data_IF_428081080317
#
_entry.id   IF_428081080317
#
_cell.length_a   1.000
_cell.length_b   1.000
_cell.length_c   1.000
_cell.angle_alpha   90.00
_cell.angle_beta   90.00
_cell.angle_gamma   90.00
#
_symmetry.space_group_name_H-M   'P 1'
#
loop_
_entity.id
_entity.type
_entity.pdbx_description
1 polymer ?
#
# COMPACT_ATOMS: atom_id res chain seq x y z
N UNK A 1 -26.97 37.94 28.22
CA UNK A 1 -27.10 37.08 26.49
C UNK A 1 -25.77 36.79 26.18
N UNK A 2 -25.13 35.58 26.42
CA UNK A 2 -23.75 35.27 26.04
C UNK A 2 -24.34 33.99 25.10
N UNK A 3 -23.80 34.44 23.88
CA UNK A 3 -24.45 33.40 22.50
C UNK A 3 -22.47 32.48 22.55
N UNK A 4 -22.88 31.67 22.78
CA UNK A 4 -21.93 30.52 22.32
C UNK A 4 -21.95 29.67 20.96
N UNK A 5 -20.48 30.79 20.35
CA UNK A 5 -20.19 30.76 18.59
C UNK A 5 -19.45 28.83 18.78
N UNK A 6 -20.44 27.82 18.00
CA UNK A 6 -20.45 26.63 18.03
C UNK A 6 -19.07 26.45 16.96
N UNK A 7 -18.09 25.30 17.39
CA UNK A 7 -16.83 25.39 16.43
C UNK A 7 -17.27 23.54 15.91
N UNK A 8 -17.87 23.52 14.89
CA UNK A 8 -18.49 22.67 14.14
C UNK A 8 -17.26 22.35 13.13
N UNK A 9 -16.25 22.85 12.45
CA UNK A 9 -15.23 22.87 11.18
C UNK A 9 -14.13 22.13 11.53
N UNK A 10 -14.16 21.24 12.50
CA UNK A 10 -12.91 20.31 13.33
C UNK A 10 -13.50 19.06 12.86
N UNK A 11 -14.63 18.79 13.14
CA UNK A 11 -15.12 17.39 12.98
C UNK A 11 -14.30 16.61 12.04
N UNK A 12 -14.34 16.71 10.75
CA UNK A 12 -14.14 16.07 9.89
C UNK A 12 -12.69 15.38 9.35
N UNK A 13 -11.96 16.57 10.01
CA UNK A 13 -10.66 16.73 9.88
C UNK A 13 -9.74 15.71 10.67
N UNK A 14 -10.05 15.61 11.66
CA UNK A 14 -9.88 15.23 12.98
C UNK A 14 -10.32 13.21 12.91
N UNK A 15 -11.65 13.06 12.58
CA UNK A 15 -12.33 11.83 12.19
C UNK A 15 -11.59 11.23 10.94
N UNK A 16 -11.07 11.49 9.99
CA UNK A 16 -10.23 11.30 8.86
C UNK A 16 -8.61 10.89 9.64
N UNK A 17 -8.33 11.27 10.43
CA UNK A 17 -7.21 11.47 10.83
C UNK A 17 -7.19 10.08 11.62
N UNK A 18 -8.17 9.71 12.85
CA UNK A 18 -8.47 8.92 13.37
C UNK A 18 -8.72 7.53 12.60
N UNK A 19 -9.22 7.58 11.58
CA UNK A 19 -9.56 6.09 10.79
C UNK A 19 -8.19 5.95 10.39
N UNK A 20 -7.37 7.26 9.81
CA UNK A 20 -6.32 6.64 8.70
C UNK A 20 -4.92 6.28 9.83
N UNK A 21 -4.95 6.57 10.72
CA UNK A 21 -4.24 6.24 12.12
C UNK A 21 -4.90 4.57 12.44
N UNK A 22 -5.89 4.43 12.71
CA UNK A 22 -6.46 2.75 12.78
C UNK A 22 -6.15 1.90 11.98
N UNK A 23 -6.36 2.49 10.56
CA UNK A 23 -6.04 1.77 9.29
C UNK A 23 -4.17 1.31 9.60
N UNK A 24 -3.41 2.19 9.98
CA UNK A 24 -1.92 2.11 10.00
C UNK A 24 -1.80 1.31 10.74
N UNK A 25 -2.41 1.23 12.06
CA UNK A 25 -1.99 0.41 12.90
C UNK A 25 -2.54 -0.78 12.58
N UNK A 26 -3.45 -1.27 11.79
CA UNK A 26 -4.49 -2.91 11.53
C UNK A 26 -3.42 -3.22 10.77
N UNK A 27 -2.84 -1.99 9.77
CA UNK A 27 -1.69 -2.66 8.21
C UNK A 27 -0.80 -3.08 9.19
N UNK A 28 -0.17 -2.52 9.79
CA UNK A 28 1.48 -2.74 10.31
C UNK A 28 1.15 -4.30 11.57
N UNK A 29 -0.04 -4.68 12.55
CA UNK A 29 -0.03 -5.48 12.89
C UNK A 29 -0.48 -6.69 11.80
N UNK A 30 -1.49 -6.89 10.57
CA UNK A 30 -1.21 -7.81 10.02
C UNK A 30 0.04 -8.12 9.40
N UNK A 31 1.04 -7.23 8.97
CA UNK A 31 1.96 -7.27 8.57
C UNK A 31 3.26 -7.74 9.12
N UNK A 32 3.50 -6.87 9.94
CA UNK A 32 4.11 -7.93 10.95
C UNK A 32 3.90 -9.53 11.54
N UNK A 33 2.60 -9.91 11.76
CA UNK A 33 2.29 -10.99 11.88
C UNK A 33 2.32 -12.08 10.80
N UNK A 34 2.74 -11.95 9.47
CA UNK A 34 2.81 -12.20 8.15
C UNK A 34 4.61 -12.28 8.29
N UNK A 35 4.99 -11.31 8.24
CA UNK A 35 6.84 -11.24 8.32
C UNK A 35 7.63 -11.69 9.24
N UNK A 36 7.28 -11.83 10.76
CA UNK A 36 7.85 -12.39 11.62
C UNK A 36 7.82 -14.08 11.74
N UNK A 37 7.27 -14.49 10.55
CA UNK A 37 7.17 -16.33 11.24
C UNK A 37 8.50 -16.50 9.71
N UNK A 38 7.99 -15.67 8.67
CA UNK A 38 8.82 -15.75 7.29
C UNK A 38 10.42 -15.56 7.59
N UNK A 39 10.59 -14.53 8.61
CA UNK A 39 11.82 -13.74 8.74
C UNK A 39 12.52 -15.20 9.67
N UNK A 40 11.66 -15.59 10.80
CA UNK A 40 12.75 -16.71 11.44
C UNK A 40 12.67 -17.96 10.37
N UNK A 41 11.64 -18.37 9.92
CA UNK A 41 11.97 -19.65 8.52
C UNK A 41 13.51 -19.08 7.43
N UNK A 42 13.58 -18.06 7.54
CA UNK A 42 14.52 -17.91 6.27
C UNK A 42 16.03 -17.78 6.76
N UNK A 43 15.94 -17.71 8.52
CA UNK A 43 17.10 -17.16 9.37
C UNK A 43 17.41 -18.27 9.62
N UNK A 44 16.78 -19.37 9.89
CA UNK A 44 16.86 -20.77 10.30
C UNK A 44 17.84 -21.56 9.19
N UNK A 45 17.63 -21.11 7.75
CA UNK A 45 18.54 -21.30 6.48
C UNK A 45 19.46 -20.87 6.29
N UNK A 46 20.06 -19.82 6.80
CA UNK A 46 21.33 -19.25 6.79
C UNK A 46 21.90 -18.97 7.55
N UNK A 47 22.60 -19.44 8.38
CA UNK A 47 23.25 -18.40 9.54
C UNK A 47 24.57 -18.11 9.22
N UNK A 48 24.68 -17.27 9.12
CA UNK A 48 25.73 -16.62 8.51
C UNK A 48 26.50 -15.05 8.83
N UNK A 49 25.17 -14.32 9.17
CA UNK A 49 25.38 -12.75 9.64
C UNK A 49 26.12 -12.41 10.48
N UNK A 50 27.05 -11.86 10.99
CA UNK A 50 27.91 -11.69 12.48
C UNK A 50 26.99 -10.50 13.47
N UNK A 51 26.02 -10.18 12.55
CA UNK A 51 25.27 -9.66 13.46
C UNK A 51 23.23 -9.78 13.30
N UNK A 52 22.65 -11.14 13.19
CA UNK A 52 21.59 -11.26 13.09
C UNK A 52 20.42 -10.75 13.58
N UNK A 53 20.44 -9.62 14.66
CA UNK A 53 19.95 -8.85 15.22
C UNK A 53 19.55 -7.21 14.15
N UNK A 54 20.66 -6.82 13.85
CA UNK A 54 20.70 -5.92 12.82
C UNK A 54 20.33 -6.24 11.37
N UNK A 55 20.50 -7.00 11.28
CA UNK A 55 19.85 -7.66 10.02
C UNK A 55 18.13 -7.54 10.03
N UNK A 56 17.64 -8.55 10.99
CA UNK A 56 16.76 -8.63 11.15
C UNK A 56 15.39 -7.57 11.43
N UNK A 57 16.45 -6.54 12.07
CA UNK A 57 15.76 -4.78 12.39
C UNK A 57 15.48 -4.04 11.26
N UNK A 58 16.37 -4.17 10.15
CA UNK A 58 16.69 -3.49 8.96
C UNK A 58 15.53 -4.04 7.94
N UNK A 59 15.30 -5.19 8.11
CA UNK A 59 14.28 -5.92 6.82
C UNK A 59 12.77 -5.37 7.20
N UNK A 60 12.77 -5.97 8.51
CA UNK A 60 11.39 -5.54 9.04
C UNK A 60 11.04 -3.91 8.98
N UNK A 61 11.91 -2.57 9.37
CA UNK A 61 12.12 -1.36 8.77
C UNK A 61 11.67 -1.05 7.41
N UNK A 62 12.67 -2.11 6.61
CA UNK A 62 12.48 -1.68 5.19
C UNK A 62 10.78 -2.32 4.46
N UNK A 63 10.25 -3.50 5.46
CA UNK A 63 9.38 -3.80 4.61
C UNK A 63 7.93 -3.14 5.37
N UNK A 64 8.12 -2.82 6.49
CA UNK A 64 7.04 -1.44 7.12
C UNK A 64 7.07 -0.35 6.34
N UNK A 65 8.57 0.14 5.90
CA UNK A 65 8.33 1.32 5.15
C UNK A 65 8.07 1.15 3.95
N UNK A 66 7.90 0.04 3.22
CA UNK A 66 7.03 -0.23 1.95
C UNK A 66 5.94 -0.11 1.95
N UNK A 67 5.29 -0.90 3.44
CA UNK A 67 3.79 -0.29 3.67
C UNK A 67 3.24 0.85 3.65
N UNK A 68 4.19 1.53 4.29
CA UNK A 68 3.93 2.71 4.24
C UNK A 68 3.61 4.16 3.05
N UNK A 69 4.90 3.74 2.48
CA UNK A 69 4.99 3.90 1.82
C UNK A 69 3.45 3.50 0.17
N UNK A 70 2.93 2.22 0.57
CA UNK A 70 2.00 1.94 -0.27
C UNK A 70 0.46 2.69 0.09
N UNK A 71 0.77 2.58 1.50
CA UNK A 71 -0.32 3.05 2.22
C UNK A 71 -0.69 4.87 1.34
N UNK A 72 0.61 5.63 1.43
CA UNK A 72 0.79 6.95 0.87
C UNK A 72 0.38 6.78 -0.31
N UNK A 73 0.94 6.10 -1.25
CA UNK A 73 0.40 6.20 -2.62
C UNK A 73 -1.18 5.66 -2.52
N UNK A 74 -1.90 4.91 -1.99
CA UNK A 74 -2.95 5.08 -2.18
C UNK A 74 -3.92 5.43 -1.73
N UNK A 75 -3.14 6.56 -0.68
CA UNK A 75 -4.22 7.93 -0.02
C UNK A 75 -4.34 9.04 -1.22
N UNK A 76 -2.92 9.23 -2.11
CA UNK A 76 -2.62 10.37 -3.16
C UNK A 76 -3.52 9.91 -4.12
N UNK A 77 -3.88 8.30 -4.35
CA UNK A 77 -4.61 8.08 -5.53
C UNK A 77 -6.46 8.13 -5.27
N UNK A 78 -7.21 7.59 -4.06
CA UNK A 78 -8.21 7.64 -3.48
C UNK A 78 -9.12 9.32 -3.57
N UNK A 79 -8.33 10.10 -4.10
CA UNK A 79 -8.75 11.36 -4.29
C UNK A 79 -10.08 11.60 -4.83
N UNK A 80 -11.09 11.76 -4.68
CA UNK A 80 -12.78 11.36 -5.51
C UNK A 80 -12.47 12.17 -6.80
N UNK A 81 -12.63 11.84 -7.82
CA UNK A 81 -12.78 13.05 -9.07
C UNK A 81 -13.63 12.53 -10.15
N UNK A 82 -14.40 12.95 -10.89
CA UNK A 82 -15.36 12.78 -11.42
C UNK A 82 -15.42 12.21 -12.76
N UNK A 83 -14.71 12.99 -13.21
CA UNK A 83 -13.99 13.36 -14.86
C UNK A 83 -13.12 11.58 -15.04
N UNK A 84 -12.78 11.87 -16.28
CA UNK A 84 -12.30 10.85 -16.69
C UNK A 84 -10.65 11.13 -17.05
N UNK A 85 -9.87 10.42 -16.57
CA UNK A 85 -8.22 10.28 -17.15
C UNK A 85 -8.02 10.96 -18.64
N UNK A 86 -6.71 11.71 -18.70
CA UNK A 86 -6.63 11.56 -20.08
C UNK A 86 -5.27 10.17 -20.18
N UNK A 87 -5.35 9.55 -21.62
CA UNK A 87 -4.40 8.48 -21.60
C UNK A 87 -3.42 8.96 -21.84
N UNK A 88 -2.39 8.24 -21.36
CA UNK A 88 -1.22 7.61 -21.04
C UNK A 88 -0.47 8.35 -22.82
N UNK A 89 -1.20 8.01 -23.86
CA UNK A 89 -0.68 8.56 -24.84
C UNK A 89 -1.21 9.69 -25.45
N UNK A 90 -2.28 10.22 -24.75
CA UNK A 90 -2.59 11.58 -24.98
C UNK A 90 -1.37 12.65 -24.35
N UNK A 91 -1.25 11.87 -22.86
CA UNK A 91 -0.02 12.45 -22.45
C UNK A 91 1.19 13.01 -22.93
N UNK A 92 2.16 11.85 -23.36
CA UNK A 92 2.92 11.53 -24.36
C UNK A 92 2.99 12.46 -25.43
N UNK A 93 2.08 12.42 -26.10
CA UNK A 93 1.61 13.31 -27.45
C UNK A 93 1.73 14.82 -26.75
N UNK A 94 1.48 14.92 -26.08
CA UNK A 94 1.07 16.53 -25.25
C UNK A 94 2.29 16.61 -25.12
N UNK A 95 3.28 17.00 -23.89
CA UNK A 95 4.41 16.59 -23.56
C UNK A 95 5.50 16.31 -24.50
N UNK A 96 5.51 15.78 -25.79
CA UNK A 96 6.24 15.57 -26.55
C UNK A 96 6.19 16.94 -27.59
N UNK A 97 4.96 17.54 -27.35
CA UNK A 97 4.40 18.84 -28.66
C UNK A 97 5.03 19.66 -27.72
N UNK A 98 4.96 19.58 -26.15
CA UNK A 98 5.65 20.77 -25.22
C UNK A 98 6.96 21.01 -25.80
N UNK A 99 7.86 20.07 -25.80
CA UNK A 99 9.35 19.63 -25.85
C UNK A 99 9.81 19.87 -27.20
N UNK A 100 8.71 19.97 -28.35
CA UNK A 100 8.82 20.43 -29.80
C UNK A 100 8.93 21.54 -29.38
N UNK A 101 8.23 22.27 -29.11
CA UNK A 101 7.78 23.94 -29.00
C UNK A 101 9.03 24.68 -28.40
N UNK A 102 9.45 24.24 -27.45
CA UNK A 102 10.31 24.77 -26.35
C UNK A 102 11.91 24.68 -27.27
N UNK A 103 11.93 23.30 -27.87
CA UNK A 103 12.96 23.42 -28.68
C UNK A 103 12.84 24.05 -30.16
N UNK A 104 11.51 24.32 -30.70
CA UNK A 104 11.67 25.25 -32.03
C UNK A 104 11.90 26.79 -31.48
N UNK A 105 11.33 27.15 -30.10
CA UNK A 105 11.51 28.38 -29.68
C UNK A 105 10.48 29.28 -29.96
N UNK A 106 9.82 28.68 -29.81
CA UNK A 106 8.02 29.40 -30.17
C UNK A 106 7.88 29.73 -28.08
N UNK A 107 8.25 30.40 -28.00
CA UNK A 107 7.38 31.09 -26.73
C UNK A 107 6.24 31.87 -26.50
N UNK A 108 5.09 31.27 -27.31
CA UNK A 108 4.04 31.83 -27.52
C UNK A 108 3.56 31.18 -26.08
N UNK A 109 2.74 31.85 -25.13
CA UNK A 109 2.41 31.89 -23.79
C UNK A 109 1.18 30.59 -24.06
N UNK A 110 1.34 29.22 -24.08
CA UNK A 110 0.34 28.63 -24.05
C UNK A 110 -0.57 28.74 -23.27
N UNK A 111 -2.04 29.04 -24.01
CA UNK A 111 -3.50 29.10 -23.18
C UNK A 111 -3.33 27.47 -22.87
N UNK A 112 -3.06 27.07 -21.70
CA UNK A 112 -3.94 25.54 -21.17
C UNK A 112 -4.71 26.06 -20.78
N UNK A 113 -6.13 25.69 -21.23
CA UNK A 113 -7.61 25.58 -20.73
C UNK A 113 -7.36 24.50 -19.98
N UNK A 114 -7.90 25.42 -18.54
CA UNK A 114 -7.92 24.37 -17.07
C UNK A 114 -8.08 22.91 -17.13
N UNK A 115 -9.15 22.28 -17.98
CA UNK A 115 -9.04 21.27 -18.47
C UNK A 115 -8.24 20.59 -18.73
N UNK A 116 -6.70 20.86 -19.58
CA UNK A 116 -5.66 20.11 -19.24
C UNK A 116 -4.72 20.03 -17.99
N UNK A 117 -4.83 21.15 -17.71
CA UNK A 117 -3.68 21.05 -16.28
C UNK A 117 -4.29 20.05 -15.73
N UNK A 118 -5.82 20.26 -14.81
CA UNK A 118 -6.48 18.95 -14.63
C UNK A 118 -6.51 18.05 -15.01
N UNK A 119 -6.07 17.50 -16.15
CA UNK A 119 -6.31 16.08 -16.66
C UNK A 119 -4.64 15.71 -16.76
N UNK A 120 -3.24 16.89 -16.72
CA UNK A 120 -2.02 16.31 -16.48
C UNK A 120 -1.73 16.11 -15.22
N UNK A 121 -2.11 16.67 -14.16
CA UNK A 121 -2.23 16.89 -12.57
C UNK A 121 -2.55 15.46 -11.89
N UNK A 122 -3.80 14.31 -13.16
CA UNK A 122 -4.05 13.03 -12.81
C UNK A 122 -3.05 12.35 -13.30
N UNK A 123 -2.87 12.83 -14.47
CA UNK A 123 -1.39 11.56 -15.05
C UNK A 123 -0.03 11.68 -14.28
N UNK A 124 0.22 12.67 -13.77
CA UNK A 124 1.17 12.98 -12.97
C UNK A 124 1.00 11.85 -11.43
N UNK A 125 -0.07 12.48 -10.99
CA UNK A 125 -0.44 11.43 -9.64
C UNK A 125 -0.38 9.88 -10.11
N UNK A 126 -1.10 9.24 -11.35
CA UNK A 126 -0.69 8.26 -12.28
C UNK A 126 0.53 7.49 -11.68
N UNK A 127 1.55 7.97 -12.36
CA UNK A 127 3.00 8.23 -12.70
C UNK A 127 3.05 8.29 -11.49
N UNK A 128 3.26 8.93 -10.52
CA UNK A 128 3.54 9.22 -8.89
C UNK A 128 3.47 7.77 -8.11
N UNK A 129 2.37 7.39 -8.23
CA UNK A 129 1.67 6.05 -7.49
C UNK A 129 2.07 4.65 -8.41
N UNK A 130 2.51 5.50 -9.54
CA UNK A 130 3.65 3.75 -10.80
C UNK A 130 4.84 3.91 -9.52
N UNK A 131 5.86 5.20 -9.51
CA UNK A 131 6.86 5.18 -9.15
C UNK A 131 7.03 4.65 -7.48
N UNK A 132 6.13 4.84 -7.09
CA UNK A 132 5.98 5.09 -5.32
C UNK A 132 5.54 3.19 -5.04
N UNK A 133 4.76 2.70 -5.62
CA UNK A 133 4.50 1.17 -5.66
C UNK A 133 5.77 0.83 -6.04
N UNK A 134 6.35 0.93 -6.83
CA UNK A 134 7.50 0.24 -8.38
C UNK A 134 8.70 0.02 -6.74
N UNK A 135 9.16 1.50 -6.10
CA UNK A 135 9.88 1.55 -5.12
C UNK A 135 9.42 0.98 -3.92
N UNK A 136 8.53 0.41 -3.75
CA UNK A 136 7.53 0.02 -2.18
C UNK A 136 7.95 -1.56 -2.63
N UNK A 137 7.60 -1.94 -4.37
CA UNK A 137 7.42 -3.41 -4.50
C UNK A 137 9.36 -3.68 -4.06
N UNK A 138 9.74 -2.81 -4.26
CA UNK A 138 11.78 -3.51 -4.15
C UNK A 138 11.73 -3.33 -3.33
N UNK A 139 11.40 -2.70 -1.72
CA UNK A 139 11.97 -2.41 -0.98
C UNK A 139 11.02 -3.66 0.29
N UNK A 140 10.29 -4.09 -0.22
CA UNK A 140 9.31 -5.12 0.51
C UNK A 140 9.94 -6.64 -0.09
N UNK A 141 10.52 -6.99 -0.54
CA UNK A 141 11.37 -8.05 -1.36
C UNK A 141 12.88 -8.37 -0.97
N UNK A 142 13.33 -6.94 -0.75
CA UNK A 142 14.08 -6.58 -0.25
C UNK A 142 14.16 -6.99 1.24
N UNK A 143 12.82 -6.24 2.07
CA UNK A 143 12.87 -6.95 3.37
C UNK A 143 12.72 -8.50 3.31
N UNK A 144 12.17 -9.02 2.93
CA UNK A 144 11.34 -10.98 2.35
C UNK A 144 12.64 -11.46 2.55
N UNK A 145 13.25 -11.21 1.23
CA UNK A 145 14.09 -11.89 0.61
C UNK A 145 15.89 -11.52 0.72
N UNK A 146 16.16 -10.36 1.27
CA UNK A 146 17.54 -10.11 0.32
C UNK A 146 18.57 -10.04 2.19
N UNK A 147 17.80 -10.87 3.57
CA UNK A 147 18.51 -10.99 4.48
C UNK A 147 19.96 -11.24 4.51
N UNK A 148 20.44 -12.32 3.21
CA UNK A 148 21.29 -13.30 3.75
C UNK A 148 22.39 -12.78 2.63
N UNK A 149 22.10 -11.62 1.99
CA UNK A 149 22.88 -11.79 0.26
C UNK A 149 23.13 -10.01 0.31
N UNK A 150 23.06 -9.26 1.16
CA UNK A 150 23.68 -8.37 1.59
C UNK A 150 25.28 -7.90 1.10
N UNK A 151 26.12 -8.55 1.45
CA UNK A 151 27.25 -8.57 0.62
C UNK A 151 27.65 -8.79 -0.73
N UNK A 152 26.51 -9.20 -1.61
CA UNK A 152 26.48 -9.18 -3.33
C UNK A 152 25.64 -8.44 -3.70
N UNK A 153 26.38 -7.24 -4.54
CA UNK A 153 25.56 -6.08 -5.17
C UNK A 153 24.82 -6.57 -6.24
N UNK A 154 25.50 -7.33 -6.72
CA UNK A 154 24.41 -8.09 -7.75
C UNK A 154 23.00 -8.91 -7.80
N UNK A 155 23.61 -9.85 -6.64
CA UNK A 155 21.58 -10.41 -5.98
C UNK A 155 20.73 -9.04 -5.61
N UNK A 156 21.50 -8.34 -4.87
CA UNK A 156 20.90 -7.03 -3.95
C UNK A 156 20.13 -6.35 -5.40
N UNK A 157 20.33 -6.02 -6.88
CA UNK A 157 20.46 -5.79 -7.60
C UNK A 157 19.12 -6.38 -8.49
N UNK A 158 19.32 -7.70 -8.53
CA UNK A 158 18.35 -8.46 -8.99
C UNK A 158 17.15 -8.67 -8.60
N UNK A 159 17.05 -8.88 -7.21
CA UNK A 159 15.91 -8.66 -5.90
C UNK A 159 15.50 -7.27 -6.08
N UNK A 160 15.94 -6.38 -6.38
CA UNK A 160 15.47 -5.17 -5.97
C UNK A 160 14.74 -4.85 -7.68
N UNK A 161 14.96 -5.23 -8.78
CA UNK A 161 14.66 -5.07 -10.00
C UNK A 161 13.41 -6.23 -9.80
N UNK A 162 13.47 -7.36 -9.38
CA UNK A 162 12.49 -8.31 -9.37
C UNK A 162 11.12 -7.42 -8.61
N UNK A 163 11.23 -6.87 -7.42
CA UNK A 163 10.55 -6.28 -6.48
C UNK A 163 10.05 -4.56 -7.21
N UNK A 164 10.63 -4.00 -8.23
CA UNK A 164 10.46 -3.26 -9.11
C UNK A 164 9.09 -3.53 -10.26
N UNK A 165 9.58 -5.11 -10.78
CA UNK A 165 8.62 -5.38 -11.80
C UNK A 165 7.52 -5.91 -10.61
N UNK A 166 7.20 -6.59 -9.72
CA UNK A 166 6.00 -6.39 -8.93
C UNK A 166 5.32 -5.59 -8.80
N UNK A 167 5.77 -4.88 -8.28
CA UNK A 167 5.11 -3.53 -7.60
C UNK A 167 4.54 -2.73 -8.89
N UNK A 168 5.36 -2.49 -10.36
CA UNK A 168 4.68 -2.27 -11.60
C UNK A 168 3.47 -2.90 -12.15
N UNK A 169 3.49 -4.49 -11.98
CA UNK A 169 2.48 -5.00 -12.15
C UNK A 169 1.02 -5.07 -11.48
N UNK A 170 1.58 -5.46 -9.90
CA UNK A 170 0.39 -4.83 -9.05
C UNK A 170 -0.20 -3.33 -9.24
N UNK A 171 0.73 -2.41 -9.63
CA UNK A 171 -0.11 -0.83 -9.95
C UNK A 171 -1.00 -0.68 -11.18
N UNK A 172 0.09 -1.65 -12.13
CA UNK A 172 -0.50 -1.52 -13.62
C UNK A 172 -2.20 -2.41 -13.34
N UNK A 173 -2.57 -3.12 -12.60
CA UNK A 173 -3.56 -4.08 -12.72
C UNK A 173 -4.48 -3.36 -11.81
N UNK A 174 -4.13 -2.34 -10.85
CA UNK A 174 -4.89 -1.81 -9.70
C UNK A 174 -5.99 -0.54 -10.51
N UNK A 175 -4.96 0.04 -11.27
CA UNK A 175 -4.95 1.45 -12.25
C UNK A 175 -6.35 0.74 -13.72
N UNK A 176 -5.57 -0.42 -14.38
CA UNK A 176 -6.41 -0.78 -15.23
C UNK A 176 -7.50 -1.82 -14.85
N UNK A 177 -8.10 -2.34 -13.49
CA UNK A 177 -9.23 -2.42 -13.54
C UNK A 177 -10.34 -1.85 -12.03
N UNK A 178 -9.51 -0.30 -12.44
CA UNK A 178 -10.56 1.00 -12.02
C UNK A 178 -11.04 0.67 -10.81
N UNK A 179 -10.02 0.32 -9.69
CA UNK A 179 -10.52 -0.16 -8.68
C UNK A 179 -10.48 1.14 -7.40
N UNK A 180 -10.31 2.38 -8.16
CA UNK A 180 -10.21 3.84 -7.64
C UNK A 180 -12.10 3.96 -7.06
N UNK A 181 -13.51 3.03 -7.28
CA UNK A 181 -14.48 3.03 -7.22
C UNK A 181 -14.63 2.91 -5.27
N UNK A 182 -13.92 4.17 -4.45
CA UNK A 182 -14.63 4.07 -3.32
C UNK A 182 -16.25 5.40 -3.87
N UNK A 183 -17.08 4.72 -4.44
CA UNK A 183 -17.82 5.26 -4.92
C UNK A 183 -18.67 5.61 -3.04
N UNK A 184 -18.61 6.84 -3.05
CA UNK A 184 -19.24 7.67 -1.71
C UNK A 184 -20.52 8.07 -1.83
N UNK A 185 -21.36 7.02 -1.62
CA UNK A 185 -23.05 7.97 -1.97
C UNK A 185 -22.24 9.19 -1.02
N UNK A 186 -22.79 9.96 -1.74
CA UNK A 186 -23.00 11.69 -0.77
C UNK A 186 -24.03 11.47 -0.09
N UNK A 187 -24.28 11.05 1.42
CA UNK A 187 -25.24 11.06 2.02
C UNK A 187 -25.35 12.22 2.85
N UNK A 188 -26.01 13.39 2.08
CA UNK A 188 -26.19 14.24 3.21
C UNK A 188 -26.96 13.79 4.53
N UNK A 189 -26.43 14.74 5.46
CA UNK A 189 -26.82 13.99 6.92
C UNK A 189 -28.58 15.00 7.49
N UNK A 190 -29.32 13.42 7.26
CA UNK A 190 -30.63 14.22 7.97
C UNK A 190 -30.31 14.04 9.32
N UNK A 191 -30.70 15.09 9.95
CA UNK A 191 -30.81 15.40 11.56
C UNK A 191 -32.45 14.31 12.03
N UNK A 192 -31.50 13.58 13.09
CA UNK A 192 -32.26 13.10 14.49
C UNK A 192 -31.67 11.82 15.06
N UNK A 193 -31.97 11.85 16.17
CA UNK A 193 -32.56 12.18 17.49
C UNK A 193 -32.31 11.31 18.45
N UNK A 194 -31.50 11.54 19.92
CA UNK A 194 -31.56 11.31 21.09
C UNK A 194 -30.61 9.92 21.13
N UNK A 195 -30.36 10.12 22.58
CA UNK A 195 -29.90 8.59 23.52
C UNK A 195 -30.38 7.89 24.20
N UNK A 196 -30.64 6.91 24.29
CA UNK A 196 -31.12 5.82 25.79
C UNK A 196 -30.12 6.03 26.44
N UNK A 197 -30.48 6.63 27.66
CA UNK A 197 -29.63 6.28 29.19
C UNK A 197 -30.25 4.93 29.60
N UNK A 198 -29.44 4.06 29.46
CA UNK A 198 -29.46 3.11 30.78
C UNK A 198 -28.80 3.17 31.48
N UNK A 199 -29.34 3.11 33.23
CA UNK A 199 -28.51 3.24 34.56
C UNK A 199 -27.97 1.72 34.69
N UNK A 200 -26.73 1.97 35.19
CA UNK A 200 -25.84 1.07 36.03
C UNK A 200 -24.69 1.40 36.66
N UNK A 201 -25.42 1.84 37.61
CA UNK A 201 -23.58 1.80 38.65
C UNK A 201 -23.42 0.31 39.47
N UNK A 202 -22.37 -0.16 39.78
CA UNK A 202 -20.74 0.56 40.57
C UNK A 202 -19.74 0.00 40.00
N UNK A 203 -19.06 0.74 39.47
CA UNK A 203 -17.73 -0.09 39.38
C UNK A 203 -16.96 1.54 39.09
N UNK A 204 -16.22 2.49 40.13
CA UNK A 204 -15.65 3.54 40.29
C UNK A 204 -14.49 3.36 40.18
N UNK A 205 -13.55 2.27 40.38
CA UNK A 205 -12.00 1.75 40.15
C UNK A 205 -12.02 0.78 38.66
N UNK A 206 -12.79 0.32 38.19
CA UNK A 206 -13.07 0.23 36.40
C UNK A 206 -13.20 1.71 36.08
N UNK A 207 -14.07 2.38 36.23
CA UNK A 207 -14.13 3.50 35.43
C UNK A 207 -12.82 4.49 35.50
N UNK A 208 -11.99 4.09 36.21
CA UNK A 208 -10.43 5.13 36.26
C UNK A 208 -9.37 4.42 35.53
N UNK A 209 -9.39 3.32 35.70
CA UNK A 209 -8.86 2.52 33.98
C UNK A 209 -8.98 2.63 32.63
N UNK A 210 -10.90 2.56 32.43
CA UNK A 210 -11.23 2.91 31.62
C UNK A 210 -11.41 4.10 30.86
N UNK A 211 -11.44 5.38 32.10
CA UNK A 211 -10.99 7.20 31.34
C UNK A 211 -9.41 6.89 30.98
N UNK A 212 -8.75 6.42 31.68
CA UNK A 212 -7.36 6.49 30.87
C UNK A 212 -7.00 5.28 29.68
N UNK A 213 -7.73 4.63 29.61
CA UNK A 213 -8.33 3.71 28.21
C UNK A 213 -9.48 4.33 27.59
N UNK A 214 -10.02 5.20 27.62
CA UNK A 214 -11.07 5.66 26.99
C UNK A 214 -10.93 6.11 25.76
N UNK A 215 -9.80 6.58 25.50
CA UNK A 215 -9.65 6.94 23.84
C UNK A 215 -9.05 5.74 23.01
N UNK A 216 -8.62 4.29 23.66
CA UNK A 216 -7.99 3.14 23.69
C UNK A 216 -9.10 1.98 23.21
N UNK A 217 -10.26 2.15 23.99
CA UNK A 217 -11.56 1.51 23.62
C UNK A 217 -11.96 2.63 22.67
N UNK A 218 -12.48 3.19 22.56
CA UNK A 218 -12.99 4.04 21.54
C UNK A 218 -12.30 3.77 20.12
N UNK A 219 -11.18 3.77 20.06
CA UNK A 219 -10.18 3.28 18.87
C UNK A 219 -10.76 1.98 18.49
N UNK A 220 -11.17 0.80 19.63
CA UNK A 220 -11.08 -0.32 19.46
C UNK A 220 -13.09 -0.37 18.82
N UNK A 221 -13.83 0.21 19.39
CA UNK A 221 -15.15 0.38 19.03
C UNK A 221 -14.82 0.71 17.96
N UNK A 222 -14.09 1.62 17.22
CA UNK A 222 -13.70 2.15 15.67
C UNK A 222 -13.71 0.97 14.81
N UNK A 223 -12.70 0.05 15.68
CA UNK A 223 -12.29 -0.81 14.82
C UNK A 223 -12.85 -2.51 14.63
N UNK A 224 -13.99 -2.22 15.61
CA UNK A 224 -14.97 -3.96 15.49
C UNK A 224 -15.19 -4.11 13.79
N UNK A 225 -15.40 -2.62 12.76
CA UNK A 225 -15.62 -3.04 11.86
C UNK A 225 -14.45 -3.52 10.58
N UNK A 226 -13.53 -2.74 11.26
CA UNK A 226 -12.47 -3.54 10.94
C UNK A 226 -11.66 -4.85 11.00
N UNK A 227 -12.07 -5.45 12.23
CA UNK A 227 -11.19 -6.79 12.80
C UNK A 227 -13.00 -7.27 11.95
N UNK A 228 -14.14 -7.26 11.98
CA UNK A 228 -14.63 -8.47 10.58
C UNK A 228 -14.82 -8.49 9.66
N UNK A 229 -14.44 -7.01 9.15
CA UNK A 229 -13.95 -7.21 7.86
C UNK A 229 -12.87 -7.56 7.14
N UNK A 230 -11.54 -7.33 8.32
CA UNK A 230 -10.09 -8.04 7.92
C UNK A 230 -11.11 -9.77 8.04
N UNK A 231 -11.46 -10.22 8.38
CA UNK A 231 -11.72 -11.65 8.73
C UNK A 231 -12.88 -12.16 7.28
N UNK A 232 -13.74 -11.50 6.73
CA UNK A 232 -14.37 -11.46 5.31
C UNK A 232 -13.64 -11.43 4.29
N UNK A 233 -12.72 -10.13 4.56
CA UNK A 233 -12.08 -9.60 3.04
C UNK A 233 -10.95 -10.77 2.37
N UNK A 234 -10.27 -11.61 3.87
CA UNK A 234 -9.06 -12.40 4.07
C UNK A 234 -9.13 -13.04 3.23
N UNK A 235 -10.20 -14.21 3.12
CA UNK A 235 -10.44 -15.18 1.38
C UNK A 235 -9.82 -14.75 0.29
N UNK A 236 -11.14 -13.31 0.36
CA UNK A 236 -11.04 -12.81 -0.89
C UNK A 236 -9.56 -11.92 -1.46
N UNK A 237 -8.96 -11.30 -0.82
CA UNK A 237 -7.45 -11.26 -0.66
C UNK A 237 -6.50 -12.28 -0.52
N UNK A 238 -6.80 -13.42 -0.02
CA UNK A 238 -5.65 -14.60 -0.55
C UNK A 238 -5.98 -14.84 -2.01
N UNK A 239 -6.74 -15.35 -2.59
CA UNK A 239 -7.49 -15.62 -3.96
C UNK A 239 -6.24 -14.79 -5.24
N UNK A 240 -6.67 -13.13 -4.55
CA UNK A 240 -6.46 -12.32 -5.64
C UNK A 240 -4.46 -12.09 -5.18
N UNK A 241 -4.15 -12.30 -4.14
CA UNK A 241 -2.52 -12.11 -3.77
C UNK A 241 -1.72 -13.70 -4.69
N UNK A 242 -2.72 -14.54 -4.60
CA UNK A 242 -2.50 -15.76 -5.37
C UNK A 242 -2.30 -15.43 -6.59
N UNK A 243 -3.41 -15.09 -7.13
CA UNK A 243 -3.50 -14.68 -9.13
C UNK A 243 -2.12 -13.68 -9.34
N UNK A 244 -1.90 -12.39 -8.31
CA UNK A 244 -1.32 -11.76 -9.03
C UNK A 244 0.26 -12.45 -8.72
N UNK A 245 0.72 -13.27 -7.37
CA UNK A 245 2.33 -13.55 -7.24
C UNK A 245 2.47 -14.15 -8.67
N UNK A 246 1.87 -15.25 -8.83
CA UNK A 246 1.97 -16.46 -10.13
C UNK A 246 1.85 -15.45 -11.64
N UNK A 247 1.01 -14.09 -11.55
CA UNK A 247 1.42 -13.35 -12.91
C UNK A 247 2.98 -12.50 -12.57
N UNK A 248 3.40 -12.71 -11.70
CA UNK A 248 4.27 -11.83 -11.51
C UNK A 248 5.76 -12.83 -11.31
N UNK A 249 5.19 -13.90 -10.98
CA UNK A 249 6.10 -14.98 -11.14
C UNK A 249 6.76 -15.29 -12.35
N UNK A 250 5.51 -15.45 -13.48
CA UNK A 250 5.49 -15.12 -15.16
C UNK A 250 6.59 -14.46 -15.47
N UNK A 251 6.31 -13.07 -15.06
CA UNK A 251 7.07 -12.34 -15.61
C UNK A 251 8.20 -11.86 -15.29
N UNK A 252 8.52 -12.41 -14.17
CA UNK A 252 9.97 -12.51 -13.80
C UNK A 252 10.72 -13.86 -14.49
N UNK A 253 10.54 -15.13 -14.52
CA UNK A 253 10.85 -15.79 -15.41
C UNK A 253 10.71 -15.50 -16.59
N UNK A 254 10.32 -14.70 -17.31
CA UNK A 254 10.35 -14.42 -18.46
C UNK A 254 11.85 -13.41 -18.64
N UNK A 255 11.96 -12.64 -17.62
CA UNK A 255 13.07 -11.69 -17.51
C UNK A 255 14.04 -12.29 -17.46
N UNK A 256 14.34 -13.08 -16.48
CA UNK A 256 15.48 -14.38 -16.22
C UNK A 256 15.86 -14.79 -17.57
N UNK A 257 14.93 -15.41 -18.50
CA UNK A 257 14.76 -16.21 -19.67
C UNK A 257 15.78 -15.10 -20.96
N UNK A 258 15.49 -13.93 -21.05
CA UNK A 258 15.70 -12.87 -21.49
C UNK A 258 17.37 -12.40 -21.17
N UNK A 259 17.90 -12.48 -19.77
CA UNK A 259 19.36 -12.68 -19.38
C UNK A 259 20.33 -14.02 -19.94
N UNK A 260 21.18 -13.48 -20.86
CA UNK A 260 21.98 -14.31 -21.46
C UNK A 260 22.79 -15.80 -21.09
N UNK A 261 23.26 -15.53 -19.30
CA UNK A 261 24.15 -15.58 -19.06
C UNK A 261 24.36 -16.67 -17.51
N UNK A 262 23.46 -16.95 -17.19
CA UNK A 262 22.76 -17.66 -15.94
C UNK A 262 22.66 -19.27 -16.01
N UNK A 263 22.98 -19.94 -17.23
CA UNK A 263 22.61 -21.28 -16.96
C UNK A 263 23.41 -22.55 -17.51
N UNK A 264 24.81 -22.33 -17.41
CA UNK A 264 26.43 -22.95 -17.62
C UNK A 264 26.47 -24.02 -17.05
N UNK A 265 25.63 -24.24 -15.61
CA UNK A 265 26.09 -25.21 -14.65
C UNK A 265 25.08 -26.14 -14.26
N UNK A 266 25.20 -27.92 -13.84
CA UNK A 266 24.34 -28.22 -13.95
C UNK A 266 23.54 -28.12 -11.94
N UNK A 267 24.90 -28.13 -11.06
CA UNK A 267 25.08 -27.34 -10.11
C UNK A 267 24.55 -26.55 -9.47
N UNK A 268 24.56 -25.04 -10.56
CA UNK A 268 23.19 -24.20 -10.11
C UNK A 268 21.71 -24.20 -10.46
N UNK A 269 21.23 -25.50 -10.71
CA UNK A 269 19.84 -25.77 -11.11
C UNK A 269 18.91 -25.56 -9.80
N UNK A 270 19.59 -26.62 -9.16
CA UNK A 270 19.41 -26.64 -7.73
C UNK A 270 19.27 -25.35 -6.85
N UNK A 271 20.41 -24.38 -6.33
CA UNK A 271 20.29 -22.97 -6.17
C UNK A 271 19.34 -22.29 -6.82
N UNK A 272 19.31 -21.81 -8.09
CA UNK A 272 17.98 -21.42 -9.10
C UNK A 272 16.56 -21.81 -8.55
N UNK A 273 16.33 -22.95 -8.35
CA UNK A 273 15.59 -23.38 -7.60
C UNK A 273 15.14 -22.98 -6.60
N UNK A 274 16.19 -22.85 -5.27
CA UNK A 274 15.58 -22.31 -3.89
C UNK A 274 15.45 -20.98 -4.15
N UNK A 275 16.11 -20.04 -4.84
CA UNK A 275 15.70 -18.75 -5.26
C UNK A 275 14.46 -18.64 -6.12
N UNK A 276 13.84 -19.51 -7.04
CA UNK A 276 12.76 -18.86 -7.30
C UNK A 276 11.29 -19.21 -6.35
N UNK A 277 11.57 -20.20 -5.74
CA UNK A 277 11.05 -20.59 -4.13
C UNK A 277 10.62 -19.22 -3.54
N UNK A 278 12.03 -18.91 -2.86
CA UNK A 278 12.25 -18.16 -2.05
C UNK A 278 11.71 -17.02 -2.48
N UNK A 279 11.39 -16.28 -3.84
CA UNK A 279 10.94 -15.64 -4.62
C UNK A 279 9.29 -15.59 -4.51
N UNK A 280 8.82 -16.44 -4.85
CA UNK A 280 7.74 -16.80 -4.86
C UNK A 280 6.72 -16.19 -3.64
N UNK A 281 7.45 -17.31 -2.47
CA UNK A 281 6.90 -17.26 -1.03
C UNK A 281 7.55 -15.41 -0.77
N UNK A 282 8.05 -14.67 -1.26
CA UNK A 282 8.32 -13.40 -0.86
C UNK A 282 7.31 -12.45 -2.00
N UNK A 283 6.60 -12.92 -3.00
CA UNK A 283 5.97 -11.80 -3.51
C UNK A 283 4.39 -12.67 -3.02
N UNK A 284 3.91 -13.45 -2.72
CA UNK A 284 2.72 -14.27 -2.27
C UNK A 284 2.69 -13.36 -1.00
N UNK A 285 3.49 -13.30 -0.11
CA UNK A 285 3.14 -12.59 1.64
C UNK A 285 2.92 -11.07 1.09
N UNK A 286 4.09 -10.44 0.24
CA UNK A 286 4.06 -9.23 -0.11
C UNK A 286 2.23 -8.94 -0.77
N UNK A 287 1.84 -9.55 -1.77
CA UNK A 287 0.90 -9.45 -2.26
C UNK A 287 -0.35 -9.58 -1.52
N UNK A 288 0.06 -10.66 -0.41
CA UNK A 288 -1.33 -10.80 0.42
C UNK A 288 -1.51 -9.26 1.16
N UNK A 289 -0.51 -8.55 1.72
CA UNK A 289 0.12 -7.44 2.90
C UNK A 289 -0.66 -6.21 1.81
N UNK A 290 -0.35 -6.15 0.18
CA UNK A 290 -0.80 -5.35 -0.17
C UNK A 290 -2.10 -5.17 -0.32
N UNK A 291 -3.26 -6.44 -0.86
CA UNK A 291 -4.30 -6.43 -1.05
C UNK A 291 -5.34 -6.44 0.57
N UNK A 292 -4.26 -6.98 1.78
CA UNK A 292 -5.29 -6.29 2.95
C UNK A 292 -5.09 -4.95 3.55
N UNK A 293 -3.49 -4.25 2.94
CA UNK A 293 -3.81 -2.50 2.78
C UNK A 293 -5.09 -2.27 2.18
N UNK A 294 -5.32 -2.51 1.06
CA UNK A 294 -6.78 -2.06 -0.29
C UNK A 294 -7.46 -2.50 0.48
N UNK A 295 -7.90 -3.62 1.27
CA UNK A 295 -9.68 -3.82 2.00
C UNK A 295 -9.45 -3.25 2.87
N UNK A 296 -8.89 -3.20 3.96
CA UNK A 296 -8.77 -2.13 5.01
C UNK A 296 -9.05 -0.98 4.85
N UNK A 297 -8.63 -0.19 3.74
CA UNK A 297 -8.65 1.21 3.44
C UNK A 297 -9.98 0.87 3.20
N UNK A 298 -10.77 0.21 2.17
CA UNK A 298 -12.10 0.54 1.60
C UNK A 298 -12.91 0.67 2.68
N UNK A 299 -12.43 -0.07 3.83
CA UNK A 299 -13.24 -0.25 5.15
C UNK A 299 -12.99 0.80 5.77
N UNK A 300 -12.44 1.37 6.08
CA UNK A 300 -12.16 2.55 6.82
C UNK A 300 -12.88 3.83 6.74
N UNK A 301 -12.74 3.87 4.80
CA UNK A 301 -13.37 5.13 4.20
C UNK A 301 -14.89 5.11 3.37
N UNK A 302 -15.13 3.57 3.35
CA UNK A 302 -16.59 3.22 3.27
C UNK A 302 -17.67 3.54 4.69
N UNK A 303 -17.01 3.66 5.66
CA UNK A 303 -17.86 4.01 6.85
C UNK A 303 -18.06 5.49 6.94
N UNK A 304 -17.61 6.51 6.07
CA UNK A 304 -17.83 7.86 5.61
C UNK A 304 -18.55 7.76 5.22
N UNK A 305 -19.29 7.45 4.39
CA UNK A 305 -20.69 7.27 4.05
C UNK A 305 -21.87 7.14 4.39
#
# INVERSE_FOLDING_TARGET
>A
MSSSSSTSTGIPRELVKKRWLGFLIWQSIASAVLHLPNSIFFLRQHPSPSSPAAVFLLSFLAFHLSLLLLSLALFIVVSPHPDPSASLPELAAASFRYLLKALVGGFSRPSFTAHFSLRARRSLVSVLFLLICSAAGSLILLGICGLPQVLDLASLVDIGLRGVIFGLVYCLHYIYRKRWVLNFPIIQVSNESSPVYMSILPYTYLLLVIDKLHPFFDMLYFQRPLFYSFKVGLSSALKRAFKLSVQTHVWSFIIILLLPDQFKTINMIGEFMVQQIRFYIGTLIASICWEISHHLLQVSFKLLA
#
